data_IF_059366036971
#
_entry.id   IF_059366036971
#
_cell.length_a   1.000
_cell.length_b   1.000
_cell.length_c   1.000
_cell.angle_alpha   90.00
_cell.angle_beta   90.00
_cell.angle_gamma   90.00
#
_symmetry.space_group_name_H-M   'P 1'
#
loop_
_entity.id
_entity.type
_entity.pdbx_description
1 polymer ?
#
# COMPACT_ATOMS: atom_id res chain seq x y z
N UNK A 1 -39.32 -38.67 57.68
CA UNK A 1 -39.76 -38.03 57.22
C UNK A 1 -38.14 -36.80 56.98
N UNK A 2 -37.15 -37.57 57.29
CA UNK A 2 -35.69 -36.78 57.54
C UNK A 2 -35.35 -36.80 56.01
N UNK A 3 -35.41 -37.85 55.26
CA UNK A 3 -34.84 -38.20 53.62
C UNK A 3 -35.69 -37.53 52.67
N UNK A 4 -36.29 -37.09 52.36
CA UNK A 4 -37.47 -36.73 51.58
C UNK A 4 -36.97 -34.75 51.47
N UNK A 5 -37.03 -34.59 52.74
CA UNK A 5 -36.28 -32.48 52.60
C UNK A 5 -35.25 -33.06 52.29
N UNK A 6 -34.58 -33.95 52.61
CA UNK A 6 -33.13 -33.86 51.67
C UNK A 6 -32.82 -33.56 50.41
N UNK A 7 -33.73 -34.55 49.81
CA UNK A 7 -33.80 -34.70 48.38
C UNK A 7 -34.82 -33.22 47.73
N UNK A 8 -35.60 -33.02 48.80
CA UNK A 8 -36.47 -31.67 47.91
C UNK A 8 -34.87 -30.07 48.16
N UNK A 9 -34.20 -30.87 49.19
CA UNK A 9 -33.05 -29.07 49.08
C UNK A 9 -32.30 -29.43 47.92
N UNK A 10 -31.65 -30.62 47.51
CA UNK A 10 -30.92 -30.84 46.23
C UNK A 10 -31.67 -30.31 45.11
N UNK A 11 -32.83 -31.04 44.59
CA UNK A 11 -33.51 -30.46 43.83
C UNK A 11 -33.72 -29.00 44.01
N UNK A 12 -34.55 -28.67 45.03
CA UNK A 12 -34.27 -26.78 44.84
C UNK A 12 -32.96 -26.04 44.26
N UNK A 13 -31.58 -26.77 44.97
CA UNK A 13 -30.81 -26.03 44.43
C UNK A 13 -29.99 -26.35 43.56
N UNK A 14 -30.11 -27.15 42.79
CA UNK A 14 -29.89 -28.02 41.24
C UNK A 14 -30.96 -26.95 40.33
N UNK A 15 -32.35 -26.84 40.15
CA UNK A 15 -32.81 -25.48 39.91
C UNK A 15 -32.69 -24.43 40.16
N UNK A 16 -32.08 -23.56 41.11
CA UNK A 16 -31.64 -22.26 41.46
C UNK A 16 -30.04 -22.44 40.70
N UNK A 17 -29.44 -23.43 40.33
CA UNK A 17 -28.19 -23.19 39.67
C UNK A 17 -28.74 -23.28 37.64
N UNK A 18 -29.04 -24.23 37.52
CA UNK A 18 -29.74 -24.10 36.00
C UNK A 18 -30.53 -22.54 36.28
N UNK A 19 -31.62 -22.41 36.84
CA UNK A 19 -31.82 -20.82 36.47
C UNK A 19 -30.43 -19.76 36.42
N UNK A 20 -29.76 -19.93 37.36
CA UNK A 20 -28.65 -18.45 37.36
C UNK A 20 -27.68 -19.14 36.23
N UNK A 21 -27.33 -20.29 35.78
CA UNK A 21 -27.06 -20.51 34.94
C UNK A 21 -27.58 -19.87 33.12
N UNK A 22 -28.77 -19.69 33.00
CA UNK A 22 -29.80 -19.09 32.12
C UNK A 22 -29.66 -18.11 32.69
N UNK A 23 -29.81 -17.24 32.94
CA UNK A 23 -29.74 -15.89 33.67
C UNK A 23 -28.40 -15.07 33.15
N UNK A 24 -27.40 -16.30 33.49
CA UNK A 24 -26.34 -15.45 33.16
C UNK A 24 -25.67 -15.65 31.46
N UNK A 25 -26.38 -16.63 31.22
CA UNK A 25 -26.10 -16.73 29.52
C UNK A 25 -26.73 -15.41 28.85
N UNK A 26 -28.31 -15.16 29.19
CA UNK A 26 -28.87 -14.42 28.72
C UNK A 26 -28.08 -12.69 29.05
N UNK A 27 -27.53 -12.63 30.54
CA UNK A 27 -27.32 -11.66 30.45
C UNK A 27 -25.93 -11.01 29.84
N UNK A 28 -25.15 -12.31 29.62
CA UNK A 28 -23.92 -12.10 28.75
C UNK A 28 -24.03 -11.68 27.50
N UNK A 29 -25.25 -12.69 27.13
CA UNK A 29 -25.81 -12.47 25.30
C UNK A 29 -26.09 -11.26 24.98
N UNK A 30 -26.38 -10.39 25.98
CA UNK A 30 -27.29 -8.78 26.36
C UNK A 30 -25.79 -8.08 26.41
N UNK A 31 -25.00 -7.90 26.81
CA UNK A 31 -23.62 -7.16 26.36
C UNK A 31 -22.85 -6.92 24.55
N UNK A 32 -23.52 -7.76 24.11
CA UNK A 32 -23.18 -7.55 22.98
C UNK A 32 -23.09 -6.27 22.43
N UNK A 33 -22.28 -5.92 21.86
CA UNK A 33 -22.03 -4.84 21.01
C UNK A 33 -23.11 -3.81 20.79
N UNK A 34 -23.36 -2.86 21.45
CA UNK A 34 -24.76 -1.68 20.95
C UNK A 34 -24.64 -0.84 19.94
N UNK A 35 -23.13 -0.73 19.35
CA UNK A 35 -23.04 -0.32 18.09
C UNK A 35 -23.87 -0.73 17.14
N UNK A 36 -24.93 0.55 16.65
CA UNK A 36 -25.58 0.81 15.38
C UNK A 36 -25.24 0.46 14.29
N UNK A 37 -25.26 -0.30 13.29
CA UNK A 37 -24.75 -0.83 11.88
C UNK A 37 -25.20 -0.01 11.15
N UNK A 38 -25.07 0.78 10.22
CA UNK A 38 -25.40 0.79 8.78
C UNK A 38 -24.42 -0.03 7.76
N UNK A 39 -26.13 0.11 6.67
CA UNK A 39 -25.30 -0.97 5.71
C UNK A 39 -24.80 0.18 4.20
N UNK A 40 -23.78 -0.16 3.85
CA UNK A 40 -23.78 0.34 2.92
C UNK A 40 -22.86 -0.53 1.51
N UNK A 41 -22.93 -0.26 0.31
CA UNK A 41 -22.67 -1.17 -0.79
C UNK A 41 -21.65 -0.19 -1.51
N UNK A 42 -20.75 -1.58 -2.08
CA UNK A 42 -19.33 -1.62 -2.75
C UNK A 42 -19.50 -2.05 -4.10
N UNK A 43 -19.03 -1.74 -4.73
CA UNK A 43 -19.11 -2.60 -6.15
C UNK A 43 -17.24 -2.33 -6.84
N UNK A 44 -16.71 -3.60 -6.51
CA UNK A 44 -15.22 -4.27 -6.73
C UNK A 44 -15.18 -4.42 -8.48
N UNK A 45 -14.16 -3.84 -8.71
CA UNK A 45 -14.17 -4.39 -10.38
C UNK A 45 -13.29 -5.34 -10.27
N UNK A 46 -13.31 -6.93 -11.12
CA UNK A 46 -11.89 -7.57 -10.87
C UNK A 46 -12.73 -8.64 -9.58
N UNK A 47 -11.23 -9.62 -9.10
CA UNK A 47 -11.42 -10.28 -8.34
C UNK A 47 -11.40 -9.94 -6.76
N UNK A 48 -12.09 -10.01 -5.93
CA UNK A 48 -11.94 -9.71 -4.47
C UNK A 48 -12.16 -11.16 -4.09
N UNK A 49 -10.93 -12.05 -4.80
CA UNK A 49 -10.32 -13.68 -3.91
C UNK A 49 -9.58 -13.11 -2.56
N UNK A 50 -10.32 -13.63 -1.41
CA UNK A 50 -9.51 -13.62 -0.83
C UNK A 50 -10.20 -12.71 0.57
N UNK A 51 -11.58 -12.07 0.21
CA UNK A 51 -12.20 -11.53 0.94
C UNK A 51 -13.67 -12.32 1.31
N UNK A 52 -14.22 -11.92 2.31
CA UNK A 52 -14.96 -13.50 2.61
C UNK A 52 -15.98 -12.92 3.52
N UNK A 53 -17.23 -13.13 4.10
CA UNK A 53 -18.16 -12.78 4.92
C UNK A 53 -17.63 -12.99 6.29
N UNK A 54 -17.83 -11.51 6.69
CA UNK A 54 -17.39 -11.49 8.51
C UNK A 54 -15.37 -10.66 8.19
N UNK A 55 -15.30 -10.61 6.84
CA UNK A 55 -14.00 -9.88 6.55
C UNK A 55 -14.16 -8.74 7.22
N UNK A 56 -13.13 -8.02 8.28
CA UNK A 56 -13.06 -6.85 8.83
C UNK A 56 -13.22 -5.77 7.42
N UNK A 57 -14.12 -4.34 8.21
CA UNK A 57 -13.63 -3.50 7.42
C UNK A 57 -13.01 -2.09 8.03
N UNK A 58 -12.31 -1.27 7.97
CA UNK A 58 -11.41 -0.37 8.45
C UNK A 58 -11.69 1.32 7.95
N UNK A 59 -11.77 1.92 8.92
CA UNK A 59 -11.56 3.53 8.26
C UNK A 59 -10.35 4.04 9.35
N UNK A 60 -9.39 4.33 8.33
CA UNK A 60 -8.07 4.85 8.75
C UNK A 60 -7.40 3.67 9.30
N UNK A 61 -7.31 2.55 9.51
CA UNK A 61 -6.87 1.64 10.07
C UNK A 61 -7.51 0.54 11.63
N UNK A 62 -8.70 2.16 11.41
CA UNK A 62 -9.86 0.73 12.83
C UNK A 62 -10.21 0.12 12.26
N UNK A 63 -10.72 -0.53 13.40
CA UNK A 63 -12.24 -1.58 12.58
C UNK A 63 -13.14 -1.18 13.10
N UNK A 64 -14.33 -0.69 12.01
CA UNK A 64 -15.44 0.10 12.42
C UNK A 64 -16.51 -0.59 11.39
N UNK A 65 -16.13 -1.85 11.29
CA UNK A 65 -17.22 -2.71 10.81
C UNK A 65 -17.19 -4.06 9.90
N UNK A 66 -17.68 -4.59 9.75
CA UNK A 66 -17.78 -6.22 8.87
C UNK A 66 -18.30 -6.17 7.37
N UNK A 67 -17.92 -7.21 6.96
CA UNK A 67 -18.68 -7.54 5.34
C UNK A 67 -19.39 -8.14 5.73
N UNK A 68 -20.99 -8.04 5.53
CA UNK A 68 -22.03 -8.67 5.79
C UNK A 68 -22.27 -9.95 4.70
N UNK A 69 -22.10 -9.82 3.42
CA UNK A 69 -22.33 -10.60 2.31
C UNK A 69 -21.52 -9.98 0.98
N UNK A 70 -21.22 -11.14 0.10
CA UNK A 70 -20.56 -10.51 -1.48
C UNK A 70 -22.00 -11.38 -2.08
N UNK A 71 -22.15 -11.17 -3.88
CA UNK A 71 -22.33 -11.54 -4.50
C UNK A 71 -21.69 -11.10 -5.63
N UNK A 72 -21.94 -11.59 -7.56
CA UNK A 72 -21.45 -11.25 -8.75
C UNK A 72 -22.55 -10.04 -8.89
N UNK A 73 -22.59 -9.03 -9.71
CA UNK A 73 -22.90 -8.30 -9.76
C UNK A 73 -24.11 -9.07 -11.08
N UNK A 74 -25.29 -9.16 -11.28
CA UNK A 74 -26.02 -9.68 -12.40
C UNK A 74 -26.20 -8.63 -13.17
N UNK A 75 -26.08 -7.29 -13.13
CA UNK A 75 -25.93 -6.53 -14.04
C UNK A 75 -24.34 -5.81 -15.02
N UNK A 76 -23.55 -6.61 -14.57
CA UNK A 76 -21.70 -6.49 -14.73
C UNK A 76 -21.18 -7.10 -14.29
N UNK A 77 -21.08 -8.52 -15.05
CA UNK A 77 -20.23 -9.76 -14.44
C UNK A 77 -19.23 -9.78 -14.03
N UNK A 78 -18.19 -8.26 -14.43
CA UNK A 78 -16.83 -7.80 -13.93
C UNK A 78 -16.93 -7.31 -12.46
N UNK A 79 -18.27 -7.11 -12.33
CA UNK A 79 -17.89 -6.63 -10.87
C UNK A 79 -18.83 -7.21 -9.30
N UNK A 80 -17.77 -7.58 -8.29
CA UNK A 80 -18.60 -7.54 -7.05
C UNK A 80 -19.30 -7.21 -6.11
N UNK A 81 -20.36 -7.02 -5.76
CA UNK A 81 -21.04 -6.44 -4.91
C UNK A 81 -20.97 -6.55 -4.10
N UNK A 82 -20.58 -5.39 -2.53
CA UNK A 82 -19.84 -6.38 -1.38
C UNK A 82 -20.89 -5.25 -0.41
N UNK A 83 -21.86 -6.04 0.50
CA UNK A 83 -22.67 -5.23 1.21
C UNK A 83 -21.85 -5.53 2.81
N UNK A 84 -21.06 -4.22 3.28
CA UNK A 84 -20.54 -3.99 4.43
C UNK A 84 -21.99 -3.45 5.63
N UNK A 85 -21.54 -3.61 7.33
CA UNK A 85 -22.00 -3.46 7.88
C UNK A 85 -21.40 -2.39 9.10
N UNK A 86 -21.31 -1.30 9.12
CA UNK A 86 -20.45 -0.34 9.42
C UNK A 86 -20.98 0.77 10.70
N UNK A 87 -20.23 0.97 11.30
CA UNK A 87 -20.62 1.59 12.55
C UNK A 87 -21.45 2.68 12.18
N UNK A 88 -22.24 3.29 12.58
CA UNK A 88 -23.23 4.43 11.99
C UNK A 88 -22.47 5.94 12.84
N UNK A 89 -21.35 5.76 13.53
CA UNK A 89 -20.88 6.64 14.24
C UNK A 89 -19.32 7.08 13.53
N UNK A 90 -19.19 6.22 12.37
CA UNK A 90 -17.82 6.04 11.42
C UNK A 90 -18.13 7.26 10.41
N UNK A 91 -17.50 8.55 10.69
CA UNK A 91 -17.21 9.67 9.59
C UNK A 91 -17.33 9.56 7.97
N UNK A 92 -18.39 8.66 7.38
CA UNK A 92 -18.20 8.29 6.41
C UNK A 92 -19.02 9.30 5.43
N UNK A 93 -18.22 9.90 4.49
CA UNK A 93 -18.55 11.02 3.45
C UNK A 93 -18.93 10.74 1.66
N UNK A 94 -18.91 12.01 0.90
CA UNK A 94 -18.61 11.39 -0.37
C UNK A 94 -17.15 11.05 -0.98
N UNK A 95 -16.56 11.89 0.24
CA UNK A 95 -15.11 11.25 -0.06
C UNK A 95 -14.60 10.22 0.18
N UNK A 96 -15.29 9.60 0.87
CA UNK A 96 -14.81 8.13 1.17
C UNK A 96 -14.67 7.00 -0.07
N UNK A 97 -13.55 6.36 0.28
CA UNK A 97 -13.07 5.11 -0.99
C UNK A 97 -12.95 4.34 -0.20
N UNK A 98 -13.39 2.87 -0.86
CA UNK A 98 -12.51 1.90 -0.66
C UNK A 98 -11.71 1.26 -1.36
N UNK A 99 -10.95 0.46 -0.70
CA UNK A 99 -10.07 -0.49 -1.20
C UNK A 99 -10.05 -1.55 -0.70
N UNK A 100 -9.57 -2.81 -1.29
CA UNK A 100 -8.88 -4.02 -1.12
C UNK A 100 -7.26 -3.83 0.01
N UNK A 101 -7.60 -4.41 0.85
CA UNK A 101 -6.25 -4.61 1.90
C UNK A 101 -5.97 -5.87 2.11
N UNK A 102 -4.64 -6.29 2.01
CA UNK A 102 -4.26 -7.59 3.05
C UNK A 102 -4.06 -7.39 4.22
N UNK A 103 -4.82 -8.31 4.70
CA UNK A 103 -4.80 -9.22 5.94
C UNK A 103 -3.36 -9.73 6.77
N UNK A 104 -2.17 -9.09 6.54
CA UNK A 104 -1.11 -9.56 6.85
C UNK A 104 -0.30 -10.93 5.34
N UNK A 105 0.14 -11.60 5.41
CA UNK A 105 0.73 -12.51 4.50
C UNK A 105 0.01 -13.22 4.31
N UNK A 106 -1.05 -13.44 5.14
CA UNK A 106 -1.82 -14.98 4.79
C UNK A 106 -2.93 -15.07 3.21
N UNK A 107 -2.91 -13.98 2.95
CA UNK A 107 -4.01 -13.77 1.23
C UNK A 107 -5.05 -13.39 1.81
N UNK A 108 -5.35 -13.18 3.38
CA UNK A 108 -6.74 -12.80 3.24
C UNK A 108 -7.29 -11.29 3.22
N UNK A 109 -8.30 -10.68 2.60
CA UNK A 109 -8.39 -8.99 2.39
C UNK A 109 -8.97 -8.87 3.64
N UNK A 110 -9.25 -7.18 3.82
CA UNK A 110 -10.29 -6.59 4.50
C UNK A 110 -10.53 -5.13 3.24
N UNK A 111 -11.81 -4.46 3.63
CA UNK A 111 -12.07 -3.25 3.35
C UNK A 111 -11.20 -2.40 3.85
N UNK A 112 -10.38 -1.82 3.41
CA UNK A 112 -9.87 -0.28 3.69
C UNK A 112 -10.82 0.95 2.73
N UNK A 113 -10.87 1.63 4.37
CA UNK A 113 -11.98 2.90 3.76
C UNK A 113 -11.09 4.22 4.09
N UNK A 114 -11.00 4.63 3.28
CA UNK A 114 -9.76 6.41 3.27
C UNK A 114 -10.50 7.25 2.86
N UNK A 115 -10.20 8.32 2.96
CA UNK A 115 -10.59 9.61 2.51
C UNK A 115 -9.71 9.82 0.89
N UNK A 116 -10.67 10.33 -0.16
CA UNK A 116 -9.78 10.89 -1.03
C UNK A 116 -9.58 12.33 -1.03
N UNK A 117 -8.54 12.82 -0.64
CA UNK A 117 -7.90 14.56 -0.62
C UNK A 117 -8.48 15.41 -1.71
N UNK A 118 -8.70 14.82 -2.73
CA UNK A 118 -9.41 15.32 -4.25
C UNK A 118 -10.98 15.54 -4.41
N UNK A 119 -11.53 14.75 -3.39
CA UNK A 119 -12.94 14.50 -3.50
C UNK A 119 -13.65 15.75 -2.56
N UNK A 120 -14.92 16.08 -2.44
CA UNK A 120 -15.78 17.19 -1.70
C UNK A 120 -16.03 15.93 -0.42
N UNK A 121 -15.57 16.25 0.74
CA UNK A 121 -15.88 15.77 2.05
C UNK A 121 -17.04 15.82 2.44
N UNK A 122 -17.83 17.20 2.45
CA UNK A 122 -19.26 17.83 2.64
C UNK A 122 -20.13 17.07 1.74
N UNK A 123 -19.89 16.18 0.28
CA UNK A 123 -20.57 15.74 -0.46
C UNK A 123 -21.46 14.36 0.17
N UNK A 124 -22.67 14.15 0.29
CA UNK A 124 -23.36 12.99 0.93
C UNK A 124 -22.72 11.88 -0.02
N UNK A 125 -22.91 10.66 0.66
CA UNK A 125 -22.72 9.02 -0.24
C UNK A 125 -23.69 9.43 -1.40
N UNK A 126 -23.18 8.39 -2.20
CA UNK A 126 -24.22 8.02 -3.42
C UNK A 126 -25.63 7.40 -2.81
N UNK A 127 -26.45 7.27 -3.53
CA UNK A 127 -27.76 6.36 -2.72
C UNK A 127 -27.54 5.45 -3.98
N UNK A 128 -27.46 4.53 -3.55
CA UNK A 128 -27.97 3.10 -4.18
C UNK A 128 -29.40 2.48 -4.21
N UNK A 129 -29.65 1.52 -5.34
CA UNK A 129 -30.86 0.59 -5.15
C UNK A 129 -31.63 0.94 -3.90
N UNK A 130 -31.18 0.07 -2.16
CA UNK A 130 -31.17 0.02 -1.35
C UNK A 130 -30.09 0.18 -0.50
N UNK A 131 -28.87 0.11 -0.41
CA UNK A 131 -27.71 1.56 0.62
C UNK A 131 -27.19 2.22 -0.18
N UNK A 132 -26.43 3.14 0.64
CA UNK A 132 -25.58 3.72 0.26
C UNK A 132 -24.57 3.42 -0.54
N UNK A 133 -23.81 4.06 -1.45
CA UNK A 133 -22.80 3.46 -2.29
C UNK A 133 -21.83 4.09 -1.85
N UNK A 134 -21.05 3.19 -1.26
CA UNK A 134 -18.90 3.69 -0.98
C UNK A 134 -18.06 3.17 -2.34
N UNK A 135 -18.13 4.43 -3.35
CA UNK A 135 -17.22 4.07 -4.42
C UNK A 135 -15.77 3.55 -4.05
N UNK A 136 -15.36 2.66 -4.80
CA UNK A 136 -14.31 1.89 -4.52
C UNK A 136 -13.17 2.32 -5.68
N UNK A 137 -12.08 2.16 -5.28
CA UNK A 137 -11.00 2.43 -6.01
C UNK A 137 -10.00 0.91 -5.78
N UNK A 138 -8.94 0.78 -7.31
CA UNK A 138 -8.05 -0.16 -7.39
C UNK A 138 -7.32 -0.27 -5.75
N UNK A 139 -6.67 -1.48 -5.67
CA UNK A 139 -6.13 -1.75 -4.58
C UNK A 139 -4.64 -1.51 -4.76
N UNK A 140 -4.00 -0.69 -3.90
CA UNK A 140 -2.22 -0.73 -4.00
C UNK A 140 -1.58 -2.12 -4.89
N UNK A 141 -2.04 -2.94 -4.57
CA UNK A 141 -1.83 -4.40 -5.08
C UNK A 141 -1.47 -4.66 -6.61
N UNK A 142 -2.90 -4.33 -7.16
CA UNK A 142 -3.42 -3.96 -8.39
C UNK A 142 -2.81 -3.15 -8.62
N UNK A 143 -2.49 -1.70 -8.67
CA UNK A 143 -1.76 -1.05 -9.28
C UNK A 143 -0.61 -0.93 -9.48
N UNK A 144 0.23 -1.34 -8.11
CA UNK A 144 1.72 -2.12 -8.09
C UNK A 144 2.18 -3.06 -9.41
N UNK A 145 1.07 -4.42 -9.35
CA UNK A 145 1.31 -5.12 -10.36
C UNK A 145 1.17 -4.71 -11.81
N UNK A 146 -0.06 -3.83 -12.08
CA UNK A 146 -0.53 -3.22 -13.42
C UNK A 146 1.06 -2.05 -13.92
N UNK A 147 2.17 -1.65 -12.57
CA UNK A 147 3.12 -0.91 -12.99
C UNK A 147 4.53 -1.67 -13.13
N UNK A 148 4.44 -3.19 -12.80
CA UNK A 148 5.56 -4.23 -12.86
C UNK A 148 6.18 -3.86 -14.35
N UNK A 149 5.36 -4.09 -15.56
CA UNK A 149 5.73 -4.28 -16.86
C UNK A 149 6.35 -3.27 -17.15
N UNK A 150 6.42 -2.09 -16.92
CA UNK A 150 6.92 -0.70 -17.15
C UNK A 150 7.98 -0.30 -16.11
N UNK A 151 8.22 -0.85 -14.93
CA UNK A 151 9.33 -1.12 -13.95
C UNK A 151 10.56 -2.27 -14.89
N UNK A 152 10.01 -2.81 -15.31
CA UNK A 152 11.12 -4.20 -16.26
C UNK A 152 11.45 -3.55 -17.01
N UNK A 153 10.48 -2.82 -18.36
CA UNK A 153 11.13 -2.29 -19.32
C UNK A 153 12.05 -0.90 -19.06
N UNK A 154 11.60 -0.21 -17.68
CA UNK A 154 12.86 0.61 -17.11
C UNK A 154 14.17 0.51 -16.99
N UNK A 155 13.92 -0.94 -16.79
CA UNK A 155 15.17 -1.63 -16.30
C UNK A 155 15.84 -2.34 -17.41
N UNK A 156 15.07 -2.78 -18.22
CA UNK A 156 16.02 -3.09 -19.42
C UNK A 156 16.32 -2.02 -20.34
N UNK A 157 16.25 -1.01 -20.28
CA UNK A 157 16.40 0.06 -21.22
C UNK A 157 17.46 0.81 -20.69
N UNK A 158 18.04 0.85 -19.20
CA UNK A 158 18.58 0.92 -18.25
C UNK A 158 19.87 -0.03 -18.70
N UNK A 159 19.80 -1.06 -18.84
CA UNK A 159 20.67 -2.17 -19.06
C UNK A 159 21.57 -1.96 -20.34
N UNK A 160 20.58 -1.80 -21.28
CA UNK A 160 20.59 -1.50 -22.94
C UNK A 160 22.07 0.08 -22.96
N UNK A 161 21.51 0.43 -21.95
CA UNK A 161 22.65 2.12 -21.85
C UNK A 161 23.73 1.81 -21.12
N UNK A 162 23.54 0.82 -20.36
CA UNK A 162 25.16 0.50 -19.45
C UNK A 162 26.09 -0.29 -20.32
N UNK A 163 25.45 -1.08 -21.06
CA UNK A 163 26.26 -1.75 -22.35
C UNK A 163 26.62 -1.51 -22.90
N UNK A 164 25.66 -0.22 -23.88
CA UNK A 164 26.60 0.62 -24.79
C UNK A 164 27.28 1.64 -24.17
N UNK A 165 27.03 1.99 -22.89
CA UNK A 165 28.42 2.89 -22.00
C UNK A 165 29.82 2.42 -22.31
N UNK A 166 29.66 0.80 -21.93
CA UNK A 166 30.73 -0.61 -21.52
C UNK A 166 31.22 -0.82 -22.69
N UNK A 167 30.54 -0.41 -23.81
CA UNK A 167 30.72 -1.31 -24.87
C UNK A 167 32.15 -1.25 -25.67
N UNK A 168 32.74 -1.84 -26.18
CA UNK A 168 34.26 -2.11 -26.65
C UNK A 168 34.86 -0.59 -27.02
N UNK A 169 33.88 -0.07 -28.17
CA UNK A 169 34.00 1.28 -28.52
C UNK A 169 34.78 2.52 -27.55
N UNK A 170 33.46 2.95 -26.57
CA UNK A 170 33.48 3.55 -25.37
C UNK A 170 34.79 3.59 -24.60
N UNK A 171 35.51 1.94 -24.29
CA UNK A 171 36.37 2.21 -23.91
C UNK A 171 37.16 2.25 -24.40
N UNK A 172 37.69 1.58 -25.74
CA UNK A 172 38.70 2.33 -26.59
C UNK A 172 38.68 3.61 -26.40
N UNK A 173 37.70 4.69 -26.80
CA UNK A 173 37.73 6.19 -27.07
C UNK A 173 38.44 6.73 -25.34
N UNK A 174 37.91 6.06 -24.11
CA UNK A 174 38.41 6.27 -22.91
C UNK A 174 39.96 5.78 -22.55
N UNK A 175 40.34 4.87 -23.26
CA UNK A 175 41.78 4.62 -23.32
C UNK A 175 42.94 5.17 -23.78
N UNK A 176 41.93 5.11 -25.28
CA UNK A 176 42.66 6.43 -26.13
C UNK A 176 43.28 8.02 -25.64
N UNK A 177 42.07 8.76 -25.10
CA UNK A 177 41.89 9.94 -24.08
C UNK A 177 42.97 9.82 -22.97
N UNK A 178 43.27 8.81 -22.22
CA UNK A 178 44.23 8.64 -20.99
C UNK A 178 45.22 8.53 -21.40
N UNK A 179 45.76 8.01 -22.78
CA UNK A 179 46.79 7.45 -23.59
C UNK A 179 47.18 9.01 -23.95
N UNK A 180 46.46 9.83 -24.85
CA UNK A 180 46.97 11.15 -25.17
C UNK A 180 46.96 12.18 -23.78
N UNK A 181 46.27 12.00 -23.24
CA UNK A 181 46.46 12.73 -21.88
C UNK A 181 47.91 12.53 -20.60
N UNK A 182 48.52 11.07 -20.80
CA UNK A 182 49.74 10.99 -20.83
C UNK A 182 50.63 11.35 -21.28
N UNK A 183 50.59 11.38 -22.73
CA UNK A 183 51.69 11.27 -23.56
C UNK A 183 51.85 13.40 -23.57
N UNK A 184 50.66 14.26 -23.67
CA UNK A 184 50.59 15.34 -22.91
C UNK A 184 51.11 15.85 -22.08
N UNK A 185 51.14 14.64 -20.83
CA UNK A 185 51.82 15.58 -19.65
C UNK A 185 53.05 15.04 -19.41
N UNK A 186 54.08 13.79 -20.29
CA UNK A 186 55.25 13.38 -20.66
C UNK A 186 56.55 14.12 -21.22
N UNK A 187 55.55 15.69 -21.86
CA UNK A 187 55.82 16.66 -22.93
C UNK A 187 55.66 17.93 -22.02
N UNK A 188 55.01 17.81 -20.82
CA UNK A 188 55.00 19.63 -19.77
C UNK A 188 56.45 19.81 -19.40
N UNK A 189 57.27 18.51 -19.04
CA UNK A 189 58.64 18.68 -18.49
C UNK A 189 59.93 19.44 -19.89
N UNK A 190 59.14 19.29 -20.79
CA UNK A 190 60.24 19.19 -22.29
C UNK A 190 59.93 20.94 -22.68
N UNK A 191 58.79 21.51 -22.82
CA UNK A 191 58.24 22.52 -22.80
C UNK A 191 58.41 23.62 -21.95
N UNK A 192 58.73 22.72 -20.50
CA UNK A 192 58.90 24.03 -19.08
C UNK A 192 60.81 24.09 -19.61
N UNK A 193 61.48 23.28 -20.08
CA UNK A 193 62.85 23.44 -20.14
C UNK A 193 62.75 24.53 -20.77
N UNK A 194 62.85 24.23 -22.09
CA UNK A 194 62.97 25.39 -23.19
C UNK A 194 62.12 26.47 -22.99
N UNK A 195 61.03 26.79 -22.50
CA UNK A 195 60.89 27.89 -21.80
C UNK A 195 61.41 28.49 -21.11
N UNK A 196 62.09 27.95 -20.11
CA UNK A 196 63.33 28.71 -19.23
C UNK A 196 64.48 28.90 -20.24
N UNK A 197 64.80 28.32 -20.83
CA UNK A 197 65.89 28.00 -22.18
C UNK A 197 65.98 29.84 -22.52
N UNK A 198 65.07 29.78 -23.33
CA UNK A 198 64.54 31.37 -23.62
C UNK A 198 64.21 32.04 -23.12
N UNK A 199 64.04 31.94 -22.18
CA UNK A 199 63.33 33.36 -21.00
C UNK A 199 65.15 33.38 -20.64
N UNK A 200 65.99 32.95 -20.67
CA UNK A 200 67.95 32.95 -20.29
C UNK A 200 68.62 33.59 -21.57
N UNK A 201 67.76 33.24 -22.83
CA UNK A 201 68.48 33.97 -23.84
C UNK A 201 68.02 35.57 -23.90
N UNK A 202 66.72 35.27 -24.07
CA UNK A 202 66.11 36.86 -23.78
C UNK A 202 66.82 37.70 -22.83
N UNK A 203 67.57 37.51 -21.82
CA UNK A 203 68.05 37.69 -20.64
C UNK A 203 69.26 38.57 -20.95
N UNK A 204 69.95 37.22 -21.52
CA UNK A 204 71.30 37.47 -22.48
C UNK A 204 71.34 38.77 -23.37
N UNK A 205 70.52 38.52 -24.27
CA UNK A 205 70.35 39.39 -25.60
C UNK A 205 69.87 40.60 -24.90
N UNK A 206 69.32 40.67 -23.70
CA UNK A 206 68.73 41.98 -23.12
C UNK A 206 69.75 43.22 -22.68
N UNK A 207 70.82 42.01 -22.36
CA UNK A 207 72.02 42.28 -21.24
C UNK A 207 73.23 42.71 -22.02
N UNK A 208 73.00 42.74 -23.19
CA UNK A 208 74.63 43.02 -24.46
C UNK A 208 73.67 44.07 -25.47
N UNK A 209 72.52 44.75 -25.13
CA UNK A 209 72.15 45.85 -25.77
C UNK A 209 72.05 46.74 -25.26
N UNK A 210 72.48 46.89 -23.65
CA UNK A 210 72.39 48.20 -22.76
C UNK A 210 73.88 48.72 -22.32
#
# INVERSE_FOLDING_TARGET
>A
MERDARYAVVALFALAAVAAAVAFVWWYSGQGDRRTYDRYEIHFEGSVSGLAQGSPVRYLGVDVGRVKYLSVSRKDPGRVRVVAEVDSEAPLSGATRARLGLLGLTGLLYIDLQLDPEANAAAPLAQGERHAVIPARKGDIEAFVEKLPDLVGHAGAVMVRIESLLGDENLASVSDSLRNLREASAELPAISRDTTALAAELRRTSAEVT
#
